data_IF_139387631826
#
_entry.id   IF_139387631826
#
_cell.length_a   1.000
_cell.length_b   1.000
_cell.length_c   1.000
_cell.angle_alpha   90.00
_cell.angle_beta   90.00
_cell.angle_gamma   90.00
#
_symmetry.space_group_name_H-M   'P 1'
#
loop_
_entity.id
_entity.type
_entity.pdbx_description
1 polymer ?
#
# COMPACT_ATOMS: atom_id res chain seq x y z
N UNK A 1 -12.68 -1.51 -12.39
CA UNK A 1 -11.43 -1.01 -11.90
C UNK A 1 -10.91 -1.64 -10.18
N UNK A 2 -10.64 -2.60 -10.18
CA UNK A 2 -9.78 -2.78 -8.66
C UNK A 2 -9.48 -1.46 -8.53
N UNK A 3 -9.88 -1.34 -6.52
CA UNK A 3 -9.36 -0.45 -5.89
C UNK A 3 -7.80 0.09 -6.05
N UNK A 4 -6.41 -0.86 -6.60
CA UNK A 4 -5.82 -1.04 -6.42
C UNK A 4 -4.72 -1.31 -8.03
N UNK A 5 -6.04 -1.32 -8.87
CA UNK A 5 -5.59 -1.14 -10.53
C UNK A 5 -4.24 -0.07 -10.78
N UNK A 6 -4.68 1.45 -10.38
CA UNK A 6 -4.27 2.50 -10.66
C UNK A 6 -2.79 2.62 -10.03
N UNK A 7 -2.12 1.92 -9.18
CA UNK A 7 -0.62 1.62 -9.05
C UNK A 7 0.26 1.13 -10.37
N UNK A 8 -0.33 0.23 -10.90
CA UNK A 8 0.05 0.65 -12.31
C UNK A 8 -0.19 1.32 -12.84
N UNK A 9 -1.17 1.85 -13.61
CA UNK A 9 -1.61 3.00 -14.32
C UNK A 9 -0.44 4.34 -13.57
N UNK A 10 -0.72 5.17 -12.77
CA UNK A 10 0.46 6.27 -12.19
C UNK A 10 1.79 5.87 -12.33
N UNK A 11 2.18 4.45 -12.19
CA UNK A 11 3.63 4.48 -12.56
C UNK A 11 4.66 4.51 -11.44
N UNK A 12 3.11 3.54 -9.64
CA UNK A 12 3.91 2.99 -8.82
C UNK A 12 4.66 1.50 -9.06
N UNK A 13 3.97 1.17 -9.85
CA UNK A 13 4.39 -0.43 -10.18
C UNK A 13 4.88 -0.46 -11.71
N UNK A 14 5.63 -1.14 -11.52
CA UNK A 14 6.19 -1.72 -13.24
C UNK A 14 5.96 -2.93 -14.01
N UNK A 15 4.85 -3.35 -14.90
CA UNK A 15 4.17 -4.08 -15.83
C UNK A 15 4.01 -5.30 -14.68
N UNK A 16 5.45 -6.02 -14.22
CA UNK A 16 5.20 -7.01 -13.65
C UNK A 16 4.80 -7.10 -12.18
N UNK A 17 4.52 -5.97 -11.26
CA UNK A 17 4.11 -6.19 -10.01
C UNK A 17 4.91 -5.60 -9.52
N UNK A 18 6.36 -5.60 -10.07
CA UNK A 18 7.31 -4.94 -9.41
C UNK A 18 7.59 -3.83 -8.72
N UNK A 19 7.32 -2.82 -7.33
CA UNK A 19 7.81 -2.27 -7.17
C UNK A 19 8.69 -0.57 -7.54
N UNK A 20 8.40 0.34 -8.11
CA UNK A 20 9.79 0.96 -8.34
C UNK A 20 10.51 2.01 -7.51
N UNK A 21 11.47 1.42 -7.55
CA UNK A 21 12.73 2.01 -6.35
C UNK A 21 12.50 3.56 -6.65
N UNK A 22 13.00 4.42 -5.55
CA UNK A 22 13.21 5.86 -5.15
C UNK A 22 14.51 5.81 -4.17
N UNK A 23 14.95 7.55 -4.75
CA UNK A 23 15.97 7.77 -3.36
C UNK A 23 15.54 7.80 -2.29
N UNK A 24 16.23 6.87 -1.38
CA UNK A 24 16.13 6.30 0.00
C UNK A 24 15.80 8.07 0.46
N UNK A 25 14.76 7.98 1.31
CA UNK A 25 14.52 8.95 2.35
C UNK A 25 13.92 8.32 3.63
N UNK A 26 13.98 8.74 4.46
CA UNK A 26 13.14 8.68 5.97
C UNK A 26 11.61 9.59 6.41
N UNK A 27 10.30 9.15 6.16
CA UNK A 27 9.55 9.48 6.46
C UNK A 27 8.98 9.52 7.83
N UNK A 28 8.76 9.99 9.12
CA UNK A 28 7.69 10.10 10.52
C UNK A 28 8.62 8.26 10.44
N UNK A 29 9.51 8.42 11.01
CA UNK A 29 10.55 6.95 11.49
C UNK A 29 10.63 5.80 10.46
N UNK A 30 9.69 5.64 9.24
CA UNK A 30 9.65 4.46 7.77
C UNK A 30 11.01 5.02 7.03
N UNK A 31 11.73 4.04 6.97
CA UNK A 31 12.88 4.35 5.59
C UNK A 31 11.62 3.67 4.43
N UNK A 32 11.71 5.24 3.38
CA UNK A 32 11.23 5.04 2.05
C UNK A 32 12.02 4.76 0.61
N UNK A 33 11.99 4.08 0.88
CA UNK A 33 13.33 3.62 -1.10
C UNK A 33 12.34 3.05 -2.03
N UNK A 34 11.15 3.61 -2.10
CA UNK A 34 10.58 3.03 -3.06
C UNK A 34 8.95 3.84 -3.56
N UNK A 35 8.42 3.87 -4.52
CA UNK A 35 7.04 4.78 -4.59
C UNK A 35 6.15 4.52 -3.81
N UNK A 36 6.08 3.23 -3.66
CA UNK A 36 4.68 2.87 -3.32
C UNK A 36 4.37 3.53 -1.25
N UNK A 37 6.32 3.24 -0.62
CA UNK A 37 5.93 4.21 0.70
C UNK A 37 5.89 5.63 0.49
N UNK A 38 6.66 5.89 -0.81
CA UNK A 38 6.86 7.29 -0.97
C UNK A 38 4.90 8.00 -0.89
N UNK A 39 4.14 7.24 -1.55
CA UNK A 39 3.10 7.66 -2.00
C UNK A 39 2.28 7.26 -0.58
N UNK A 40 2.47 6.48 -0.02
CA UNK A 40 1.90 6.17 1.76
C UNK A 40 1.98 7.52 2.17
N UNK A 41 3.26 7.23 2.28
CA UNK A 41 3.74 8.34 3.67
C UNK A 41 4.29 10.04 3.41
N UNK A 42 4.36 10.28 2.01
CA UNK A 42 5.13 12.10 1.49
C UNK A 42 3.63 12.55 0.87
N UNK A 43 3.11 13.49 2.00
CA UNK A 43 2.06 14.08 1.41
C UNK A 43 2.61 15.32 0.68
N UNK A 44 3.66 15.22 0.00
CA UNK A 44 4.37 16.43 -1.35
C UNK A 44 4.73 15.56 -2.19
N UNK A 45 4.69 14.55 -2.12
CA UNK A 45 4.87 13.67 -3.40
C UNK A 45 4.07 14.21 -4.44
N UNK A 46 3.85 13.81 -6.01
CA UNK A 46 3.34 13.78 -6.96
C UNK A 46 1.93 13.00 -6.70
N UNK A 47 2.73 11.67 -6.19
CA UNK A 47 1.72 10.70 -6.14
C UNK A 47 0.63 10.74 -4.84
N UNK A 48 0.65 11.60 -3.90
CA UNK A 48 -0.29 12.11 -2.47
C UNK A 48 -1.74 11.95 -2.89
N UNK A 49 -2.16 12.70 -3.91
CA UNK A 49 -3.63 12.54 -4.44
C UNK A 49 -3.96 11.25 -4.88
N UNK A 50 -2.88 10.17 -5.35
CA UNK A 50 -3.72 9.13 -5.80
C UNK A 50 -4.92 8.45 -5.72
N UNK A 51 -4.67 8.04 -3.80
CA UNK A 51 -6.13 8.25 -3.34
C UNK A 51 -6.74 9.27 -2.37
N UNK A 52 -7.92 9.25 -2.54
CA UNK A 52 -8.38 10.57 -2.03
C UNK A 52 -8.64 9.74 -0.33
N UNK A 53 -9.09 11.30 0.43
CA UNK A 53 -9.57 10.54 1.83
C UNK A 53 -10.27 9.38 1.82
N UNK A 54 -11.09 9.44 1.34
CA UNK A 54 -12.54 8.52 1.63
C UNK A 54 -11.66 6.84 1.21
N UNK A 55 -11.23 6.92 0.13
CA UNK A 55 -10.57 5.56 -0.28
C UNK A 55 -9.44 5.27 0.92
N UNK A 56 -8.64 6.54 1.12
CA UNK A 56 -7.74 5.92 2.34
C UNK A 56 -8.73 5.32 3.70
N UNK A 57 -9.57 5.99 3.49
CA UNK A 57 -10.24 5.44 5.10
C UNK A 57 -11.18 3.85 4.66
N UNK A 58 -11.05 3.20 3.45
CA UNK A 58 -11.90 2.09 3.18
C UNK A 58 -10.94 1.04 4.24
N UNK A 59 -11.27 0.62 4.98
CA UNK A 59 -11.16 -0.78 5.57
C UNK A 59 -9.57 -2.15 4.58
N UNK A 60 -9.97 -2.36 3.77
CA UNK A 60 -9.00 -2.82 2.74
C UNK A 60 -8.15 -2.14 2.50
N UNK A 61 -8.22 -0.58 2.08
CA UNK A 61 -6.37 0.42 2.28
C UNK A 61 -5.81 0.17 3.51
N UNK A 62 -6.51 0.63 4.49
CA UNK A 62 -5.85 0.77 5.52
C UNK A 62 -5.09 -0.60 6.54
N UNK A 63 -5.81 -1.67 5.41
CA UNK A 63 -5.01 -2.99 6.26
C UNK A 63 -3.63 -3.18 5.31
N UNK A 64 -3.69 -2.83 3.85
CA UNK A 64 -2.82 -3.06 2.56
C UNK A 64 -1.77 -1.99 3.17
N UNK A 65 -1.95 -0.56 3.90
CA UNK A 65 -1.11 0.54 4.14
C UNK A 65 -0.40 -0.12 5.45
N UNK A 66 -1.04 -0.67 6.06
CA UNK A 66 -0.27 -1.58 7.56
C UNK A 66 0.64 -2.57 7.17
N UNK A 67 0.10 -3.20 6.06
CA UNK A 67 1.45 -4.48 5.63
C UNK A 67 2.07 -3.91 4.68
N UNK A 68 2.03 -2.48 4.04
CA UNK A 68 3.20 -2.07 3.61
C UNK A 68 4.53 -1.37 4.45
N UNK A 69 3.76 -0.81 5.07
CA UNK A 69 4.51 0.22 6.29
C UNK A 69 5.07 -0.57 7.29
N UNK A 70 4.18 -1.35 7.84
CA UNK A 70 5.15 -2.31 9.24
C UNK A 70 5.11 -1.56 10.03
N UNK A 71 6.22 -1.77 10.67
CA UNK A 71 6.38 -1.01 11.99
C UNK A 71 8.43 -1.89 12.05
N UNK A 72 8.66 -1.02 12.99
CA UNK A 72 10.34 -1.31 13.21
C UNK A 72 10.71 -2.96 12.60
N UNK A 73 10.08 -3.45 12.48
CA UNK A 73 10.25 -4.88 11.78
C UNK A 73 9.97 -5.67 10.86
N UNK A 74 9.64 -4.88 9.88
CA UNK A 74 8.90 -4.52 8.61
C UNK A 74 10.55 -5.40 7.98
N UNK A 75 9.57 -6.52 7.17
CA UNK A 75 10.41 -6.99 5.83
C UNK A 75 9.81 -6.71 4.48
N UNK A 76 10.29 -5.42 4.05
CA UNK A 76 9.85 -5.23 2.60
C UNK A 76 9.59 -6.26 1.22
N UNK A 77 8.92 -6.23 0.74
CA UNK A 77 8.42 -6.95 -0.32
C UNK A 77 8.88 -6.26 -1.57
N UNK A 78 9.54 -6.74 -2.96
CA UNK A 78 9.75 -5.84 -3.70
C UNK A 78 8.85 -5.85 -5.06
N UNK A 79 7.46 -6.65 -4.85
CA UNK A 79 6.64 -6.59 -5.42
C UNK A 79 5.03 -6.83 -4.90
N UNK A 80 3.97 -5.94 -5.08
CA UNK A 80 3.30 -5.84 -5.25
C UNK A 80 1.88 -6.72 -4.24
N UNK A 81 2.40 -8.35 -4.86
CA UNK A 81 1.48 -9.37 -5.05
C UNK A 81 1.31 -9.93 -3.83
N UNK A 82 2.26 -9.97 -2.86
CA UNK A 82 2.02 -10.09 -1.43
C UNK A 82 1.38 -8.96 -0.68
N UNK A 83 1.48 -8.09 -0.61
CA UNK A 83 1.02 -7.02 0.09
C UNK A 83 -0.77 -7.16 -0.21
N UNK A 84 -1.20 -6.97 -1.50
CA UNK A 84 -2.19 -7.72 -2.42
C UNK A 84 -2.65 -8.65 -1.88
N UNK A 85 -2.46 -9.87 -2.26
CA UNK A 85 -2.85 -11.18 -1.61
C UNK A 85 -3.36 -11.37 -0.30
N UNK A 86 -2.67 -11.03 0.66
CA UNK A 86 -2.47 -10.87 2.45
C UNK A 86 -3.28 -9.43 2.44
N UNK A 87 -3.41 -8.82 1.92
CA UNK A 87 -4.70 -7.45 2.65
C UNK A 87 -6.18 -7.61 1.79
N UNK A 88 -6.27 -8.80 0.81
CA UNK A 88 -7.46 -9.41 0.41
C UNK A 88 -7.96 -10.49 1.63
N UNK A 89 -6.80 -11.38 1.80
CA UNK A 89 -6.86 -12.33 2.61
C UNK A 89 -7.68 -11.84 4.30
N UNK A 90 -6.92 -11.12 4.92
CA UNK A 90 -7.36 -10.45 5.95
C UNK A 90 -8.54 -10.06 5.75
N UNK A 91 -8.60 -8.82 5.02
CA UNK A 91 -9.92 -8.22 4.84
C UNK A 91 -11.30 -9.25 4.91
N UNK A 92 -11.26 -10.57 3.73
CA UNK A 92 -12.42 -10.81 3.79
C UNK A 92 -12.34 -12.11 5.37
N UNK A 93 -11.44 -12.63 5.89
CA UNK A 93 -11.89 -13.06 7.16
C UNK A 93 -12.25 -12.29 8.49
N UNK A 94 -12.11 -10.79 8.34
CA UNK A 94 -12.52 -10.05 9.21
C UNK A 94 -13.92 -9.45 8.75
N UNK A 95 -14.00 -9.36 6.99
CA UNK A 95 -16.17 -9.11 7.14
C UNK A 95 -16.65 -10.42 7.20
N UNK A 96 -15.89 -12.28 6.85
CA UNK A 96 -16.88 -13.12 7.23
C UNK A 96 -16.88 -13.04 8.61
N UNK A 97 -15.60 -12.73 9.81
CA UNK A 97 -16.27 -12.61 11.37
C UNK A 97 -17.34 -11.81 11.85
N UNK A 98 -17.33 -10.86 11.51
CA UNK A 98 -18.00 -9.42 11.35
C UNK A 98 -19.98 -10.14 11.12
N UNK A 99 -20.04 -10.77 10.56
CA UNK A 99 -21.03 -11.15 9.84
C UNK A 99 -21.26 -12.50 10.84
N UNK A 100 -20.68 -12.91 11.22
CA UNK A 100 -21.16 -14.10 12.06
C UNK A 100 -21.61 -14.00 13.18
N UNK A 101 -21.64 -12.41 13.88
CA UNK A 101 -21.67 -12.07 15.29
C UNK A 101 -23.07 -11.39 15.06
#
# INVERSE_FOLDING_TARGET
MSLFDRLTDCGILRKDGAIIKCMEDYIDGFQVSDKLRDMLLNTESDDAELYNSSERAELLFCIFEHLCLGGAMNQFEDSIDAYLRVAKLIYKDLVRAALST
#
